data_IF_823504740485
#
_entry.id   IF_823504740485
#
_cell.length_a   1.000
_cell.length_b   1.000
_cell.length_c   1.000
_cell.angle_alpha   90.00
_cell.angle_beta   90.00
_cell.angle_gamma   90.00
#
_symmetry.space_group_name_H-M   'P 1'
#
loop_
_entity.id
_entity.type
_entity.pdbx_description
1 polymer ?
#
# COMPACT_ATOMS: atom_id res chain seq x y z
N UNK A 1 -14.17 -1.51 -25.15
CA UNK A 1 -13.49 -3.21 -24.91
C UNK A 1 -12.42 -2.74 -23.91
N UNK A 2 -12.74 -3.92 -22.96
CA UNK A 2 -12.21 -4.09 -21.97
C UNK A 2 -11.41 -5.53 -21.52
N UNK A 3 -10.18 -5.38 -21.30
CA UNK A 3 -9.63 -6.82 -21.64
C UNK A 3 -8.62 -6.72 -19.81
N UNK A 4 -9.03 -8.09 -19.25
CA UNK A 4 -8.53 -8.33 -17.74
C UNK A 4 -8.14 -9.63 -17.96
N UNK A 5 -6.74 -9.13 -17.23
CA UNK A 5 -5.55 -10.44 -17.06
C UNK A 5 -5.63 -10.77 -15.74
N UNK A 6 -5.71 -12.13 -15.01
CA UNK A 6 -5.32 -11.93 -13.70
C UNK A 6 -4.31 -13.54 -13.48
N UNK A 7 -3.26 -13.20 -12.72
CA UNK A 7 -2.20 -14.45 -12.28
C UNK A 7 -2.36 -14.67 -10.62
N UNK A 8 -2.09 -15.96 -10.01
CA UNK A 8 -2.10 -15.82 -8.77
C UNK A 8 -1.24 -16.91 -9.14
N UNK A 9 -0.73 -17.27 -8.04
CA UNK A 9 0.03 -18.38 -7.28
C UNK A 9 0.15 -18.21 -5.84
N UNK A 10 0.35 -19.07 -5.32
CA UNK A 10 0.07 -19.37 -3.48
C UNK A 10 1.06 -17.75 -3.06
N UNK A 11 1.52 -17.56 -3.49
CA UNK A 11 2.68 -15.50 -2.57
C UNK A 11 2.54 -14.87 -3.48
N UNK A 12 1.67 -15.01 -4.77
CA UNK A 12 1.95 -13.79 -5.83
C UNK A 12 0.63 -13.60 -6.26
N UNK A 13 0.20 -12.11 -6.60
CA UNK A 13 -0.87 -11.94 -7.40
C UNK A 13 -0.83 -10.50 -8.23
N UNK A 14 -1.43 -10.65 -9.82
CA UNK A 14 -0.57 -10.05 -10.56
C UNK A 14 -2.13 -9.49 -11.34
N UNK A 15 -2.66 -8.90 -11.15
CA UNK A 15 -3.71 -8.01 -12.45
C UNK A 15 -3.76 -7.16 -12.78
N UNK A 16 -4.25 -7.13 -14.42
CA UNK A 16 -4.04 -6.52 -15.53
C UNK A 16 -5.27 -6.32 -16.01
N UNK A 17 -5.76 -4.34 -16.00
CA UNK A 17 -7.16 -4.19 -16.34
C UNK A 17 -6.80 -2.89 -17.26
N UNK A 18 -7.31 -3.50 -18.77
CA UNK A 18 -6.75 -1.98 -20.24
C UNK A 18 -8.25 -2.32 -20.66
N UNK A 19 -8.97 -0.78 -20.65
CA UNK A 19 -10.01 -0.25 -21.07
C UNK A 19 -9.95 0.21 -22.36
N UNK A 20 -10.57 0.35 -23.58
CA UNK A 20 -10.27 1.55 -24.64
C UNK A 20 -11.74 2.24 -24.79
N UNK A 21 -11.62 3.56 -24.46
CA UNK A 21 -13.03 4.32 -24.71
C UNK A 21 -13.41 4.51 -25.57
N UNK A 22 -12.49 4.59 -26.68
CA UNK A 22 -12.82 5.12 -28.46
C UNK A 22 -12.36 3.76 -29.29
N UNK A 23 -13.36 3.95 -30.15
CA UNK A 23 -13.21 2.72 -31.54
C UNK A 23 -11.46 3.24 -31.87
N UNK A 24 -11.63 4.22 -32.10
CA UNK A 24 -10.07 5.33 -32.84
C UNK A 24 -8.42 4.51 -32.00
N UNK A 25 -8.11 3.66 -32.49
CA UNK A 25 -6.83 2.63 -31.98
C UNK A 25 -5.97 3.72 -32.02
N UNK A 26 -6.19 4.84 -32.81
CA UNK A 26 -4.55 6.05 -33.40
C UNK A 26 -4.56 6.98 -32.41
N UNK A 27 -5.56 7.09 -31.40
CA UNK A 27 -5.49 7.95 -29.87
C UNK A 27 -5.09 7.28 -28.78
N UNK A 28 -3.97 7.38 -28.45
CA UNK A 28 -3.67 6.87 -27.10
C UNK A 28 -3.82 7.20 -26.03
N UNK A 29 -4.36 8.52 -25.77
CA UNK A 29 -5.29 8.97 -25.05
C UNK A 29 -6.86 8.16 -24.85
N UNK A 30 -7.23 7.04 -25.46
CA UNK A 30 -8.21 6.40 -25.26
C UNK A 30 -8.37 5.35 -24.80
N UNK A 31 -6.57 4.67 -24.26
CA UNK A 31 -5.87 4.07 -23.74
C UNK A 31 -5.90 4.25 -22.01
N UNK A 32 -7.01 3.02 -21.23
CA UNK A 32 -6.66 3.28 -20.18
C UNK A 32 -6.28 1.95 -19.34
N UNK A 33 -4.64 1.93 -19.17
CA UNK A 33 -4.72 0.88 -18.47
C UNK A 33 -4.42 0.85 -16.55
N UNK A 34 -4.88 -0.08 -15.71
CA UNK A 34 -4.48 -0.44 -14.18
C UNK A 34 -4.15 -1.68 -13.88
N UNK A 35 -3.67 -1.43 -13.08
CA UNK A 35 -2.59 -3.03 -12.90
C UNK A 35 -2.19 -2.95 -11.62
N UNK A 36 -2.12 -4.08 -10.64
CA UNK A 36 -1.87 -4.89 -9.41
C UNK A 36 -1.05 -6.06 -9.47
N UNK A 37 0.29 -5.59 -9.01
CA UNK A 37 1.20 -6.46 -8.96
C UNK A 37 1.58 -6.92 -6.82
N UNK A 38 1.16 -7.76 -6.45
CA UNK A 38 1.58 -8.18 -4.91
C UNK A 38 1.57 -9.38 -5.04
N UNK A 39 2.34 -9.64 -3.60
CA UNK A 39 3.19 -10.67 -2.95
C UNK A 39 3.40 -10.83 -2.19
N UNK A 40 4.63 -12.31 -1.99
CA UNK A 40 5.69 -11.94 -0.42
C UNK A 40 7.05 -12.26 -1.11
N UNK A 41 8.16 -11.80 -0.52
CA UNK A 41 9.63 -12.15 -0.86
C UNK A 41 9.90 -12.35 0.66
N UNK A 42 10.51 -13.95 1.56
CA UNK A 42 10.82 -13.70 2.63
C UNK A 42 9.86 -13.23 3.21
N UNK A 43 9.71 -12.59 4.54
CA UNK A 43 9.03 -12.19 5.55
C UNK A 43 8.21 -10.60 4.65
N UNK A 44 8.97 -10.10 3.37
CA UNK A 44 8.24 -8.81 3.38
C UNK A 44 6.93 -8.97 2.53
N UNK A 45 5.94 -8.44 2.71
CA UNK A 45 5.05 -8.61 1.88
C UNK A 45 4.99 -6.96 1.19
N UNK A 46 4.20 -7.20 -0.73
CA UNK A 46 4.18 -6.11 -1.33
C UNK A 46 3.12 -5.83 -2.11
N UNK A 47 2.97 -5.04 -2.24
CA UNK A 47 1.84 -4.63 -3.09
C UNK A 47 1.89 -3.29 -4.14
N UNK A 48 1.92 -3.41 -5.38
CA UNK A 48 1.99 -2.01 -6.44
C UNK A 48 0.91 -2.02 -7.18
N UNK A 49 0.70 -1.06 -7.39
CA UNK A 49 -0.45 -0.38 -8.06
C UNK A 49 0.28 0.62 -9.55
N UNK A 50 -0.43 0.45 -10.56
CA UNK A 50 0.15 0.79 -11.78
C UNK A 50 -0.81 1.63 -12.82
N UNK A 51 -0.47 2.52 -13.56
CA UNK A 51 -1.33 2.76 -15.08
C UNK A 51 -0.45 2.54 -15.69
N UNK A 52 -1.23 3.42 -17.18
CA UNK A 52 -0.77 4.16 -18.14
C UNK A 52 0.71 4.53 -17.98
N UNK A 53 0.45 5.34 -16.93
CA UNK A 53 1.01 6.55 -16.53
C UNK A 53 2.83 6.42 -15.63
N UNK A 54 2.46 4.88 -15.57
CA UNK A 54 3.43 4.30 -14.34
C UNK A 54 3.04 4.09 -12.67
N UNK A 55 3.78 3.78 -11.68
CA UNK A 55 3.25 3.45 -11.00
C UNK A 55 2.90 4.38 -9.69
N UNK A 56 1.33 4.52 -8.93
CA UNK A 56 0.45 4.80 -8.37
C UNK A 56 0.81 4.88 -7.04
N UNK A 57 1.16 3.83 -6.65
CA UNK A 57 1.96 2.99 -5.16
C UNK A 57 2.22 2.77 -5.08
N UNK A 58 3.06 1.94 -3.97
CA UNK A 58 3.69 0.95 -3.59
C UNK A 58 3.78 0.57 -2.23
N UNK A 59 3.24 -0.49 -1.69
CA UNK A 59 3.22 -0.63 -0.45
C UNK A 59 4.07 -1.73 0.51
N UNK A 60 4.84 -1.54 1.33
CA UNK A 60 5.54 -2.74 1.73
C UNK A 60 5.10 -2.92 3.15
N UNK A 61 5.52 -4.19 3.16
CA UNK A 61 5.21 -4.68 5.20
C UNK A 61 5.99 -5.41 5.23
N UNK A 62 6.68 -5.80 6.49
CA UNK A 62 7.57 -6.57 6.83
C UNK A 62 7.16 -6.89 8.56
N UNK A 63 6.67 -8.12 9.33
CA UNK A 63 6.23 -8.02 10.77
C UNK A 63 5.64 -6.67 10.97
N UNK A 64 6.23 -5.77 11.83
CA UNK A 64 5.53 -4.41 12.49
C UNK A 64 5.88 -3.26 11.80
N UNK A 65 6.50 -3.55 10.65
CA UNK A 65 7.28 -2.66 9.65
C UNK A 65 6.05 -2.22 8.42
N UNK A 66 6.05 -0.88 7.94
CA UNK A 66 5.07 -0.67 6.70
C UNK A 66 5.84 0.23 6.27
N UNK A 67 5.71 0.44 5.41
CA UNK A 67 6.40 1.88 4.33
C UNK A 67 5.15 1.23 3.14
N UNK A 68 4.92 3.05 2.82
CA UNK A 68 4.30 2.83 1.21
C UNK A 68 5.26 4.35 0.27
N UNK A 69 4.60 4.52 -0.58
CA UNK A 69 5.47 5.17 -1.62
C UNK A 69 4.70 5.57 -2.81
N UNK A 70 3.95 6.92 -2.78
CA UNK A 70 3.11 7.46 -4.12
C UNK A 70 3.87 7.34 -5.26
N UNK A 71 2.99 8.02 -6.38
CA UNK A 71 3.88 8.56 -7.62
C UNK A 71 4.31 9.67 -7.92
N UNK A 72 4.00 10.75 -6.72
CA UNK A 72 4.88 12.11 -6.16
C UNK A 72 6.02 11.96 -5.39
N UNK A 73 6.46 10.70 -5.04
CA UNK A 73 7.49 10.09 -4.42
C UNK A 73 7.37 10.56 -2.91
N UNK A 74 6.08 11.15 -2.63
CA UNK A 74 5.64 10.83 -1.06
C UNK A 74 5.87 9.32 -0.78
N UNK A 75 6.71 9.02 0.70
CA UNK A 75 6.35 8.15 1.41
C UNK A 75 6.27 8.15 2.73
N UNK A 76 5.69 7.40 3.25
CA UNK A 76 5.49 7.09 4.89
C UNK A 76 6.35 5.79 5.33
N UNK A 77 6.97 5.68 6.75
CA UNK A 77 7.76 4.71 6.90
C UNK A 77 6.76 4.29 8.34
N UNK A 78 6.13 3.23 8.47
CA UNK A 78 5.92 3.35 10.28
C UNK A 78 6.43 1.63 10.93
N UNK A 79 6.10 2.00 12.21
CA UNK A 79 6.62 0.60 12.98
C UNK A 79 5.21 0.92 14.19
N UNK A 80 4.72 -0.38 14.48
CA UNK A 80 4.17 -0.74 15.83
C UNK A 80 4.20 -1.77 16.17
N UNK A 81 3.69 -1.89 17.39
CA UNK A 81 3.86 -2.92 18.26
C UNK A 81 2.79 -2.79 19.52
N UNK A 82 2.65 -3.92 20.19
CA UNK A 82 2.36 -4.46 21.63
C UNK A 82 2.91 -4.70 22.35
N UNK A 83 3.31 -4.18 23.59
CA UNK A 83 3.87 -4.90 24.74
C UNK A 83 2.85 -4.84 26.02
N UNK A 84 2.68 -6.03 26.51
CA UNK A 84 1.87 -5.86 27.81
C UNK A 84 0.74 -4.87 28.01
N UNK A 85 -0.27 -4.99 27.02
CA UNK A 85 -0.90 -4.21 26.75
C UNK A 85 -1.12 -2.73 25.91
N UNK A 86 0.54 -2.01 26.12
CA UNK A 86 0.52 -1.11 25.60
C UNK A 86 0.54 -1.12 23.95
N UNK A 87 0.07 -0.20 23.21
CA UNK A 87 0.53 -0.11 21.46
C UNK A 87 1.18 0.94 21.74
N UNK A 88 1.86 0.94 20.96
CA UNK A 88 2.67 1.88 20.26
C UNK A 88 3.58 2.21 19.00
N UNK A 89 3.58 3.11 18.62
CA UNK A 89 4.27 3.05 17.24
C UNK A 89 4.37 4.73 16.81
N UNK A 90 5.22 4.70 16.02
CA UNK A 90 5.88 5.76 15.05
C UNK A 90 6.03 5.55 13.42
N UNK A 91 5.95 6.58 13.30
CA UNK A 91 5.67 7.11 12.03
C UNK A 91 6.70 8.11 11.36
N UNK A 92 6.90 8.04 9.80
CA UNK A 92 8.14 8.81 9.83
C UNK A 92 7.31 9.60 8.06
N UNK A 93 7.89 10.44 7.73
CA UNK A 93 7.16 10.99 6.33
C UNK A 93 8.09 11.65 5.01
N UNK A 94 7.74 11.90 3.87
CA UNK A 94 8.97 12.21 3.31
C UNK A 94 8.58 13.85 3.25
N UNK A 95 7.68 14.39 4.42
CA UNK A 95 7.85 16.07 4.56
C UNK A 95 8.85 16.16 5.95
N UNK A 96 9.80 15.21 6.09
CA UNK A 96 10.37 15.56 7.59
C UNK A 96 9.20 14.54 8.98
N UNK A 97 8.25 14.90 8.88
CA UNK A 97 7.16 14.61 10.18
C UNK A 97 7.41 13.44 10.74
N UNK A 98 8.15 13.52 11.93
CA UNK A 98 8.00 12.07 13.08
C UNK A 98 7.06 12.29 13.82
N UNK A 99 6.20 10.77 13.76
CA UNK A 99 4.92 11.21 15.06
C UNK A 99 5.33 10.12 16.25
N UNK A 100 4.71 10.17 17.69
CA UNK A 100 4.94 8.96 18.15
C UNK A 100 3.49 8.75 18.72
N UNK A 101 2.93 7.30 18.92
CA UNK A 101 1.71 7.13 19.55
C UNK A 101 1.77 6.07 20.48
N UNK A 102 1.34 6.35 21.74
CA UNK A 102 1.18 5.04 22.49
C UNK A 102 -0.48 5.75 23.37
N UNK A 103 -0.82 3.83 23.55
CA UNK A 103 -1.96 3.80 23.86
C UNK A 103 -2.43 2.64 24.62
N UNK A 104 -3.03 2.77 25.89
CA UNK A 104 -3.31 1.78 26.59
C UNK A 104 -4.61 1.01 26.98
N UNK A 105 -5.28 0.11 26.63
CA UNK A 105 -6.33 -0.81 26.98
C UNK A 105 -6.47 -1.18 28.20
N UNK A 106 -7.53 -1.15 28.69
CA UNK A 106 -8.40 -1.58 29.87
C UNK A 106 -8.93 -2.84 29.61
N UNK A 107 -9.25 -3.61 30.68
CA UNK A 107 -9.43 -4.83 31.05
C UNK A 107 -11.16 -4.29 30.64
N UNK A 108 -11.59 -3.24 30.88
CA UNK A 108 -13.35 -2.69 30.71
C UNK A 108 -13.80 -2.57 29.31
N UNK A 109 -12.95 -2.10 28.60
CA UNK A 109 -12.85 -1.75 27.03
C UNK A 109 -12.22 -0.68 26.84
N UNK A 110 -12.15 0.54 27.91
CA UNK A 110 -11.35 1.43 28.03
C UNK A 110 -10.41 2.17 26.90
N UNK A 111 -10.24 3.30 26.52
CA UNK A 111 -8.66 3.04 25.95
C UNK A 111 -8.26 4.45 26.61
N UNK A 112 -7.02 4.64 26.70
CA UNK A 112 -6.44 6.12 27.15
C UNK A 112 -5.53 6.01 26.07
N UNK A 113 -5.19 7.39 25.62
CA UNK A 113 -4.27 7.84 25.27
C UNK A 113 -2.87 8.94 26.32
N UNK A 114 -1.96 8.31 26.16
CA UNK A 114 -0.82 9.42 27.12
C UNK A 114 0.30 9.99 26.58
N UNK A 115 0.04 10.12 25.54
CA UNK A 115 0.90 10.89 24.36
C UNK A 115 -0.27 12.66 23.75
#
# INVERSE_FOLDING_TARGET
>A
PEININYTDPKNYASLKSRVYNTNILKNDDLNVDGTLSGEIGPVSYNTNFTDQGITGTDLTAGNFNASIDANKNYNIGYANNYNGIDYGTTYDSNGNLMFNAGVKFKNGGLASIL
#
